data_IF_484661464764
#
_entry.id   IF_484661464764
#
_cell.length_a   1.000
_cell.length_b   1.000
_cell.length_c   1.000
_cell.angle_alpha   90.00
_cell.angle_beta   90.00
_cell.angle_gamma   90.00
#
_symmetry.space_group_name_H-M   'P 1'
#
loop_
_entity.id
_entity.type
_entity.pdbx_description
1 polymer ?
#
# COMPACT_ATOMS: atom_id res chain seq x y z
N UNK A 1 -13.59 -25.67 3.77
CA UNK A 1 -11.80 -25.78 3.99
C UNK A 1 -10.93 -24.49 3.77
N UNK A 2 -10.80 -24.04 4.70
CA UNK A 2 -10.02 -22.39 5.02
C UNK A 2 -8.65 -22.73 4.40
N UNK A 3 -8.38 -22.05 3.03
CA UNK A 3 -6.70 -21.87 3.22
C UNK A 3 -6.53 -20.96 4.36
N UNK A 4 -5.56 -21.39 5.53
CA UNK A 4 -4.82 -20.34 6.06
C UNK A 4 -3.93 -19.05 5.12
N UNK A 5 -3.84 -17.83 5.31
CA UNK A 5 -2.56 -16.92 4.76
C UNK A 5 -1.25 -17.93 4.37
N UNK A 6 -0.68 -18.08 4.00
CA UNK A 6 0.89 -18.38 3.30
C UNK A 6 1.24 -18.68 4.82
N UNK A 7 1.49 -20.13 4.55
CA UNK A 7 2.34 -20.83 5.96
C UNK A 7 3.33 -20.06 6.40
N UNK A 8 3.82 -19.62 7.29
CA UNK A 8 5.08 -18.51 8.11
C UNK A 8 4.59 -17.03 7.94
N UNK A 9 3.58 -16.45 7.45
CA UNK A 9 3.38 -14.85 7.42
C UNK A 9 2.92 -14.91 8.87
N UNK A 10 3.62 -14.11 9.70
CA UNK A 10 3.05 -13.30 11.05
C UNK A 10 3.02 -11.85 10.53
N UNK A 11 1.22 -11.83 11.11
CA UNK A 11 0.72 -10.88 10.78
C UNK A 11 0.18 -10.01 12.26
N UNK A 12 0.36 -9.12 12.43
CA UNK A 12 -0.31 -8.04 14.08
C UNK A 12 -1.90 -8.20 12.71
N UNK A 13 -3.10 -8.02 13.89
CA UNK A 13 -4.38 -7.78 13.54
C UNK A 13 -4.60 -6.67 14.60
N UNK A 14 -4.84 -5.34 14.16
CA UNK A 14 -5.07 -3.91 14.83
C UNK A 14 -6.97 -3.53 13.98
N UNK A 15 -7.84 -3.98 15.26
CA UNK A 15 -9.25 -3.15 15.10
C UNK A 15 -9.45 -2.24 15.51
N UNK A 16 -9.05 -1.01 15.03
CA UNK A 16 -9.47 0.20 15.94
C UNK A 16 -11.38 0.21 15.79
N UNK A 17 -11.60 0.88 16.72
CA UNK A 17 -13.22 1.58 17.14
C UNK A 17 -13.03 2.98 16.29
N UNK A 18 -14.31 3.38 15.37
CA UNK A 18 -14.02 4.47 14.85
C UNK A 18 -14.54 5.48 16.19
N UNK A 19 -13.90 7.21 16.04
CA UNK A 19 -14.09 7.93 16.80
C UNK A 19 -15.61 8.14 17.30
N UNK A 20 -16.70 8.56 16.52
CA UNK A 20 -17.99 9.07 17.20
C UNK A 20 -18.89 7.91 17.53
N UNK A 21 -19.87 8.38 18.63
CA UNK A 21 -20.84 7.55 19.24
C UNK A 21 -22.17 6.96 18.54
N UNK A 22 -22.96 5.68 17.96
CA UNK A 22 -24.03 5.66 17.69
C UNK A 22 -24.86 5.02 18.03
N UNK A 23 -25.89 4.82 18.60
CA UNK A 23 -26.35 4.01 19.56
C UNK A 23 -25.40 3.80 20.64
N UNK A 24 -25.72 2.38 20.49
CA UNK A 24 -24.62 1.80 21.54
C UNK A 24 -23.26 1.21 21.02
N UNK A 25 -22.97 1.64 19.69
CA UNK A 25 -22.03 1.50 18.83
C UNK A 25 -20.89 2.50 18.57
N UNK A 26 -19.94 2.45 17.45
CA UNK A 26 -19.33 3.74 17.33
C UNK A 26 -19.11 3.58 15.67
N UNK A 27 -18.92 4.70 14.97
CA UNK A 27 -19.10 5.24 13.88
C UNK A 27 -17.73 5.73 13.19
N UNK A 28 -17.48 5.56 12.60
CA UNK A 28 -16.03 6.19 11.24
C UNK A 28 -16.63 7.93 11.39
N UNK A 29 -18.05 8.22 10.70
CA UNK A 29 -18.29 9.15 10.32
C UNK A 29 -20.32 9.50 10.88
N UNK A 30 -20.74 10.73 10.83
CA UNK A 30 -21.98 10.98 10.83
C UNK A 30 -22.69 10.73 9.18
N UNK A 31 -22.15 10.69 8.42
CA UNK A 31 -22.94 10.56 7.10
C UNK A 31 -22.92 9.35 6.17
N UNK A 32 -23.75 8.77 5.20
CA UNK A 32 -24.33 7.88 5.08
C UNK A 32 -23.82 7.73 3.74
N UNK A 33 -23.68 6.39 3.00
CA UNK A 33 -23.09 6.28 1.62
C UNK A 33 -24.03 6.89 0.39
N UNK A 34 -25.19 7.00 0.90
CA UNK A 34 -26.42 7.37 0.40
C UNK A 34 -26.53 9.29 -0.25
N UNK A 35 -26.01 9.81 1.15
CA UNK A 35 -25.80 11.46 0.92
C UNK A 35 -25.61 12.10 -0.19
N UNK A 36 -25.62 13.42 -0.31
CA UNK A 36 -24.75 13.77 -0.71
C UNK A 36 -23.46 14.15 -1.06
N UNK A 37 -22.78 13.85 -2.36
CA UNK A 37 -21.43 13.78 -2.11
C UNK A 37 -20.45 14.65 -1.46
N UNK A 38 -20.94 16.10 -1.60
CA UNK A 38 -19.78 17.55 -0.55
C UNK A 38 -20.20 16.94 0.97
N UNK A 39 -21.15 16.31 1.20
CA UNK A 39 -21.50 16.61 2.85
C UNK A 39 -20.53 14.87 3.14
N UNK A 40 -20.93 13.78 2.60
CA UNK A 40 -20.00 12.56 2.58
C UNK A 40 -18.22 12.97 2.39
N UNK A 41 -17.89 13.72 1.32
CA UNK A 41 -16.51 14.20 1.54
C UNK A 41 -16.11 15.16 2.53
N UNK A 42 -16.91 16.02 2.91
CA UNK A 42 -16.80 16.36 4.51
C UNK A 42 -16.27 15.29 5.65
N UNK A 43 -17.22 14.51 5.51
CA UNK A 43 -17.42 13.78 6.89
C UNK A 43 -15.94 12.94 6.84
N UNK A 44 -16.02 12.40 5.65
CA UNK A 44 -14.88 11.47 4.91
C UNK A 44 -13.03 11.71 5.34
N UNK A 45 -13.23 13.02 5.11
CA UNK A 45 -11.88 13.70 4.84
C UNK A 45 -11.05 13.42 6.74
N UNK A 46 -11.96 14.42 7.54
CA UNK A 46 -10.98 13.77 8.70
C UNK A 46 -11.18 12.35 9.34
N UNK A 47 -12.21 12.09 9.18
CA UNK A 47 -11.83 10.49 9.34
C UNK A 47 -10.67 9.77 8.75
N UNK A 48 -10.48 9.74 7.37
CA UNK A 48 -9.52 9.42 7.03
C UNK A 48 -8.19 9.92 7.69
N UNK A 49 -7.93 10.89 7.55
CA UNK A 49 -6.59 12.17 8.10
C UNK A 49 -6.13 11.41 10.00
N UNK A 50 -7.32 10.91 10.45
CA UNK A 50 -7.58 10.06 11.69
C UNK A 50 -7.16 9.04 11.47
N UNK A 51 -7.50 7.91 10.76
CA UNK A 51 -6.73 6.69 10.40
C UNK A 51 -5.49 6.80 9.83
N UNK A 52 -4.61 7.60 9.26
CA UNK A 52 -3.61 7.92 8.79
C UNK A 52 -2.22 8.18 9.80
N UNK A 53 -3.21 9.50 10.40
CA UNK A 53 -2.41 9.89 11.95
C UNK A 53 -2.64 8.25 13.05
N UNK A 54 -3.35 7.77 13.58
CA UNK A 54 -3.49 6.22 13.70
C UNK A 54 -2.31 5.22 13.16
N UNK A 55 -2.39 5.02 12.20
CA UNK A 55 -1.42 4.18 11.77
C UNK A 55 0.43 4.59 11.73
N UNK A 56 0.55 6.62 11.67
CA UNK A 56 1.42 6.74 11.88
C UNK A 56 1.92 6.26 13.13
N UNK A 57 1.37 7.00 14.64
CA UNK A 57 1.76 6.42 15.59
C UNK A 57 1.52 5.06 15.91
N UNK A 58 1.01 4.11 15.45
CA UNK A 58 1.26 2.72 15.86
C UNK A 58 2.70 1.90 14.95
N UNK A 59 2.96 2.95 14.05
CA UNK A 59 4.14 2.15 13.39
C UNK A 59 4.99 2.55 13.83
N UNK A 60 5.75 4.04 14.83
CA UNK A 60 6.29 3.98 15.56
C UNK A 60 6.37 3.80 17.02
N UNK A 61 5.29 2.80 17.45
CA UNK A 61 5.12 2.04 18.64
C UNK A 61 5.54 0.78 18.25
N UNK A 62 5.24 -0.38 16.90
CA UNK A 62 5.17 -1.36 16.54
C UNK A 62 5.89 -1.76 15.15
N UNK A 63 6.94 -1.43 14.81
CA UNK A 63 7.95 -1.61 13.61
C UNK A 63 7.29 -2.96 12.91
N UNK A 64 6.83 -2.48 11.38
CA UNK A 64 6.18 -3.24 10.68
C UNK A 64 6.95 -3.55 9.30
N UNK A 65 7.23 -4.98 8.20
CA UNK A 65 7.54 -4.90 7.82
C UNK A 65 6.65 -4.14 6.82
N UNK A 66 7.36 -2.96 5.71
CA UNK A 66 6.58 -2.08 4.35
C UNK A 66 5.85 -1.77 5.51
N UNK A 67 4.76 -1.12 4.32
CA UNK A 67 3.32 -0.61 4.66
C UNK A 67 2.13 -1.26 5.09
N UNK A 68 1.56 -0.64 6.19
CA UNK A 68 0.41 -1.92 6.71
C UNK A 68 -0.58 -1.72 4.95
N UNK A 69 -1.80 -3.13 5.35
CA UNK A 69 -2.65 -3.25 4.85
C UNK A 69 -3.90 -2.59 5.52
N UNK A 70 -4.87 -2.26 4.59
CA UNK A 70 -6.43 -1.69 5.77
C UNK A 70 -7.35 -2.37 5.12
N UNK A 71 -8.04 -2.90 5.91
CA UNK A 71 -9.50 -3.82 5.35
C UNK A 71 -10.35 -3.04 5.91
N UNK A 72 -11.59 -2.57 5.31
CA UNK A 72 -12.85 -2.06 5.27
C UNK A 72 -13.93 -2.47 4.91
N UNK A 73 -14.54 -2.43 5.71
CA UNK A 73 -16.19 -3.15 5.16
C UNK A 73 -17.07 -1.58 5.04
N UNK A 74 -18.26 -1.71 4.51
CA UNK A 74 -18.83 -0.36 4.66
C UNK A 74 -18.55 1.05 4.59
N UNK A 75 -18.80 1.47 5.84
CA UNK A 75 -17.95 2.67 6.51
C UNK A 75 -17.08 2.76 6.26
N UNK A 76 -16.13 1.40 7.18
CA UNK A 76 -14.77 1.08 7.06
C UNK A 76 -13.87 1.60 5.91
N UNK A 77 -14.80 0.95 4.66
CA UNK A 77 -14.40 0.77 3.50
C UNK A 77 -14.17 2.19 2.70
N UNK A 78 -15.13 3.04 2.77
CA UNK A 78 -15.42 4.49 2.45
C UNK A 78 -14.30 5.15 3.09
N UNK A 79 -13.83 4.89 4.52
CA UNK A 79 -12.99 5.52 4.88
C UNK A 79 -11.44 4.98 4.75
N UNK A 80 -11.05 3.87 4.22
CA UNK A 80 -10.44 3.34 3.56
C UNK A 80 -9.88 3.11 2.10
N UNK A 81 -10.85 3.81 0.92
CA UNK A 81 -10.70 4.57 0.05
C UNK A 81 -10.40 5.83 0.15
N UNK A 82 -10.50 6.86 1.19
CA UNK A 82 -10.25 8.00 1.08
C UNK A 82 -8.92 7.87 1.73
N UNK A 83 -8.64 6.98 2.76
CA UNK A 83 -7.10 7.31 3.17
C UNK A 83 -6.35 6.32 1.91
N UNK A 84 -6.49 5.65 1.07
CA UNK A 84 -5.99 5.42 -0.40
C UNK A 84 -5.73 7.05 -0.97
N UNK A 85 -6.70 6.92 -1.27
CA UNK A 85 -6.72 8.64 -2.00
C UNK A 85 -6.64 9.91 -1.68
N UNK A 86 -6.40 10.20 -0.15
CA UNK A 86 -5.53 11.09 0.43
C UNK A 86 -4.20 11.14 0.87
N UNK A 87 -4.07 10.22 1.29
CA UNK A 87 -2.73 9.84 2.25
C UNK A 87 -2.05 8.45 1.81
N UNK A 88 -1.89 8.42 0.32
CA UNK A 88 -1.36 6.98 -0.36
C UNK A 88 0.16 6.38 0.12
N UNK A 89 0.87 7.25 1.19
CA UNK A 89 2.27 6.49 1.86
C UNK A 89 1.75 5.90 3.29
N UNK A 90 0.70 6.18 3.75
CA UNK A 90 0.15 5.70 4.95
C UNK A 90 -0.21 4.15 4.29
N UNK A 91 -0.41 3.37 3.16
CA UNK A 91 -0.55 2.18 3.45
C UNK A 91 0.02 1.46 2.32
N UNK A 92 0.19 0.26 1.88
CA UNK A 92 0.51 -0.55 0.74
C UNK A 92 -0.92 -1.26 -0.01
N UNK A 93 -1.78 -1.43 0.48
CA UNK A 93 -2.83 -1.76 0.52
C UNK A 93 -4.09 -1.49 0.95
N UNK A 94 -5.54 -1.00 0.19
CA UNK A 94 -6.79 -1.41 0.75
C UNK A 94 -7.48 -2.71 0.37
N UNK A 95 -8.33 -3.26 0.89
CA UNK A 95 -9.45 -4.24 0.64
C UNK A 95 -10.72 -3.58 1.46
N UNK A 96 -11.97 -3.38 0.34
CA UNK A 96 -12.68 -2.56 0.84
C UNK A 96 -14.28 -3.71 0.31
N UNK A 97 -15.17 -3.48 1.42
CA UNK A 97 -16.21 -4.64 1.06
C UNK A 97 -17.47 -3.55 1.25
N UNK A 98 -18.76 -2.98 0.15
CA UNK A 98 -19.53 -2.65 -0.34
C UNK A 98 -19.28 -1.52 0.13
N UNK A 99 -18.19 -0.66 -0.73
CA UNK A 99 -17.94 0.50 -0.48
C UNK A 99 -17.68 1.70 -1.50
N UNK A 100 -17.69 2.94 -1.50
CA UNK A 100 -17.37 3.91 -2.40
C UNK A 100 -16.87 4.98 -2.12
N UNK A 101 -16.52 5.98 -3.04
CA UNK A 101 -15.90 7.22 -2.42
C UNK A 101 -16.54 8.55 -3.35
N UNK A 102 -16.40 9.61 -2.68
CA UNK A 102 -17.17 10.30 -3.38
C UNK A 102 -16.35 11.54 -3.84
N UNK A 103 -17.33 12.34 -5.61
CA UNK A 103 -16.05 12.83 -6.22
C UNK A 103 -14.98 13.84 -5.46
N UNK A 104 -15.65 14.67 -4.75
CA UNK A 104 -14.25 15.58 -3.88
C UNK A 104 -13.30 14.78 -3.07
N UNK A 105 -13.18 13.31 -3.24
CA UNK A 105 -12.11 12.41 -2.81
C UNK A 105 -11.56 12.06 -3.34
N UNK A 106 -12.07 11.60 -4.71
CA UNK A 106 -10.70 11.01 -5.99
C UNK A 106 -9.55 11.41 -5.91
N UNK A 107 -9.08 10.36 -6.36
CA UNK A 107 -7.19 10.52 -6.70
C UNK A 107 -6.91 11.97 -7.27
N UNK A 108 -6.09 12.78 -6.97
CA UNK A 108 -5.93 14.04 -7.89
C UNK A 108 -4.22 13.50 -8.32
N UNK A 109 -3.97 12.80 -7.93
CA UNK A 109 -2.47 12.30 -8.64
C UNK A 109 -2.00 11.07 -8.75
N UNK A 110 -1.48 10.19 -9.47
CA UNK A 110 -0.30 9.20 -9.68
C UNK A 110 1.07 9.44 -8.25
N UNK A 111 0.41 8.95 -7.11
CA UNK A 111 1.60 8.63 -6.44
C UNK A 111 3.11 7.93 -7.42
N UNK A 112 4.25 7.81 -6.43
CA UNK A 112 5.36 6.84 -7.53
C UNK A 112 5.09 5.75 -6.91
N UNK A 113 4.48 4.88 -6.04
CA UNK A 113 4.21 3.86 -5.28
C UNK A 113 2.94 3.57 -4.78
N UNK A 114 1.85 3.72 -5.67
CA UNK A 114 0.32 3.68 -5.35
C UNK A 114 0.11 2.51 -4.82
N UNK A 115 -0.58 3.25 -3.38
CA UNK A 115 -1.44 1.19 -3.36
C UNK A 115 -2.02 0.74 -3.33
N UNK A 116 -2.06 -0.67 -3.44
CA UNK A 116 -3.37 -1.25 -4.57
C UNK A 116 -4.01 -1.29 -4.26
N UNK A 117 -5.69 -1.70 -4.48
CA UNK A 117 -6.79 -1.36 -4.46
C UNK A 117 -8.08 -2.33 -4.80
N UNK A 118 -8.10 -3.15 -4.04
CA UNK A 118 -9.04 -4.07 -4.04
C UNK A 118 -10.47 -3.73 -3.78
N UNK A 119 -11.15 -4.25 -4.35
CA UNK A 119 -13.04 -3.85 -4.07
C UNK A 119 -13.53 -5.21 -4.09
N UNK A 120 -14.75 -5.16 -3.11
CA UNK A 120 -16.11 -6.58 -2.98
C UNK A 120 -17.08 -6.01 -3.41
N UNK A 121 -17.85 -6.10 -3.81
CA UNK A 121 -19.57 -5.58 -3.91
C UNK A 121 -20.47 -6.75 -4.51
N UNK A 122 -21.84 -6.52 -3.53
CA UNK A 122 -22.76 -7.34 -4.28
C UNK A 122 -23.74 -6.21 -5.12
N UNK A 123 -24.24 -6.75 -6.11
CA UNK A 123 -24.71 -5.85 -7.47
C UNK A 123 -25.92 -5.37 -6.57
N UNK A 124 -26.95 -5.66 -5.92
CA UNK A 124 -28.06 -5.60 -5.49
C UNK A 124 -28.08 -5.22 -3.95
N UNK A 125 -26.83 -4.26 -3.89
CA UNK A 125 -26.60 -3.58 -2.53
C UNK A 125 -27.55 -2.33 -2.67
N UNK A 126 -28.36 -2.32 -1.63
CA UNK A 126 -29.66 -1.11 -1.73
C UNK A 126 -28.51 0.09 -0.74
N UNK A 127 -27.78 0.19 -0.07
CA UNK A 127 -26.86 1.26 1.05
C UNK A 127 -25.95 1.72 0.10
N UNK A 128 -25.14 1.12 -0.71
CA UNK A 128 -23.97 1.91 -1.17
C UNK A 128 -24.34 1.57 -2.65
N UNK A 129 -25.00 2.08 -3.60
CA UNK A 129 -25.12 1.58 -4.98
C UNK A 129 -24.40 1.25 -5.62
N UNK A 130 -24.07 -0.18 -6.53
CA UNK A 130 -23.24 -0.49 -7.18
C UNK A 130 -22.49 0.30 -8.20
N UNK A 131 -23.13 1.30 -8.76
CA UNK A 131 -22.88 2.08 -9.52
C UNK A 131 -21.70 3.05 -9.14
N UNK A 132 -21.62 3.57 -7.78
CA UNK A 132 -20.67 4.67 -7.22
C UNK A 132 -19.50 4.17 -6.90
N UNK A 133 -19.77 2.84 -6.75
CA UNK A 133 -18.27 1.95 -6.17
C UNK A 133 -17.67 1.77 -7.47
N UNK A 134 -18.34 1.39 -9.13
CA UNK A 134 -17.93 1.21 -10.12
C UNK A 134 -16.91 2.64 -10.08
N UNK A 135 -17.55 3.99 -10.27
CA UNK A 135 -17.15 5.13 -10.58
C UNK A 135 -16.02 5.37 -9.55
N UNK A 136 -15.87 5.21 -8.48
CA UNK A 136 -14.88 5.46 -7.73
C UNK A 136 -13.42 4.78 -8.26
N UNK A 137 -13.63 3.48 -8.69
CA UNK A 137 -12.72 2.31 -9.05
C UNK A 137 -12.07 3.11 -10.52
N UNK A 138 -12.98 3.25 -10.91
CA UNK A 138 -12.70 3.76 -12.24
C UNK A 138 -11.83 4.90 -12.58
N UNK A 139 -11.88 6.05 -11.23
CA UNK A 139 -11.31 6.77 -10.58
C UNK A 139 -9.76 6.93 -10.57
N UNK A 140 -9.58 5.73 -9.85
CA UNK A 140 -8.38 5.11 -9.03
C UNK A 140 -7.52 4.96 -10.35
N UNK A 141 -8.27 3.80 -11.00
CA UNK A 141 -7.49 3.11 -12.44
C UNK A 141 -6.85 4.57 -13.53
N UNK A 142 -8.19 5.85 -13.37
CA UNK A 142 -7.25 6.67 -14.30
C UNK A 142 -6.62 7.50 -13.37
N UNK A 143 -6.09 6.90 -12.34
CA UNK A 143 -4.69 8.01 -11.79
C UNK A 143 -3.33 6.52 -11.38
N UNK A 144 -3.54 5.32 -12.58
CA UNK A 144 -2.59 4.51 -12.11
C UNK A 144 -2.26 3.86 -11.03
N UNK A 145 -3.55 3.77 -10.02
CA UNK A 145 -3.81 2.59 -9.04
C UNK A 145 -3.79 1.62 -9.94
N UNK A 146 -3.27 0.27 -8.90
CA UNK A 146 -3.94 -1.01 -9.34
C UNK A 146 -4.83 -1.12 -8.60
N UNK A 147 -5.98 -1.01 -9.74
CA UNK A 147 -7.32 -0.65 -8.54
C UNK A 147 -8.98 -2.40 -9.50
N UNK A 148 -8.40 -3.15 -8.54
CA UNK A 148 -9.69 -4.16 -8.39
C UNK A 148 -10.63 -4.38 -8.13
N UNK A 149 -12.00 -4.73 -9.01
CA UNK A 149 -13.34 -4.97 -8.44
C UNK A 149 -14.17 -5.73 -8.80
N UNK A 150 -14.62 -6.88 -7.27
CA UNK A 150 -14.87 -8.28 -7.82
C UNK A 150 -15.97 -7.86 -7.59
N UNK A 151 -17.02 -8.27 -8.50
CA UNK A 151 -18.63 -7.80 -8.38
C UNK A 151 -19.88 -9.65 -7.70
N UNK A 152 -20.37 -9.69 -7.02
CA UNK A 152 -21.60 -10.67 -7.19
C UNK A 152 -23.02 -10.20 -7.25
N UNK A 153 -23.05 -10.26 -8.51
CA UNK A 153 -24.49 -10.24 -9.38
C UNK A 153 -25.39 -10.60 -7.83
N UNK A 154 -25.90 -12.07 -7.47
CA UNK A 154 -26.70 -12.11 -6.42
C UNK A 154 -26.84 -11.62 -5.53
N UNK A 155 -25.73 -10.91 -4.65
CA UNK A 155 -25.45 -10.27 -3.48
C UNK A 155 -26.21 -9.08 -3.39
N UNK A 156 -26.54 -8.38 -2.37
CA UNK A 156 -27.13 -7.02 -1.45
C UNK A 156 -26.24 -6.89 -0.75
N UNK A 157 -25.80 -5.98 0.39
CA UNK A 157 -25.15 -5.59 1.17
C UNK A 157 -25.18 -6.80 2.55
N UNK A 158 -24.08 -7.88 2.13
CA UNK A 158 -24.03 -8.98 3.04
C UNK A 158 -22.78 -9.18 2.59
N UNK A 159 -21.78 -9.44 3.90
CA UNK A 159 -20.22 -9.93 3.64
C UNK A 159 -20.17 -11.41 4.40
N UNK A 160 -20.94 -12.41 4.01
CA UNK A 160 -20.75 -13.80 4.59
C UNK A 160 -19.57 -14.56 3.95
N UNK A 161 -19.94 -15.59 3.73
CA UNK A 161 -18.94 -16.63 3.37
C UNK A 161 -18.10 -16.05 1.52
N UNK A 162 -18.77 -16.54 0.79
CA UNK A 162 -18.59 -15.97 -0.21
C UNK A 162 -17.68 -15.05 -0.42
N UNK A 163 -17.52 -13.25 0.12
CA UNK A 163 -17.37 -11.86 0.49
C UNK A 163 -16.19 -12.57 1.05
N UNK A 164 -16.03 -13.44 2.35
CA UNK A 164 -15.06 -13.25 2.70
C UNK A 164 -13.75 -14.60 2.36
N UNK A 165 -14.29 -15.18 1.50
CA UNK A 165 -13.43 -16.19 0.82
C UNK A 165 -12.96 -15.33 -0.53
N UNK A 166 -13.73 -14.01 -1.07
CA UNK A 166 -13.03 -13.39 -2.51
C UNK A 166 -11.78 -12.23 -1.44
N UNK A 167 -12.40 -11.74 -0.31
CA UNK A 167 -11.38 -11.31 0.56
C UNK A 167 -9.81 -12.01 0.97
N UNK A 168 -9.92 -13.22 1.58
CA UNK A 168 -9.12 -14.36 2.06
C UNK A 168 -8.15 -13.98 0.70
N UNK A 169 -8.81 -15.14 -0.95
CA UNK A 169 -7.79 -15.31 -1.52
C UNK A 169 -7.27 -13.79 -2.23
N UNK A 170 -7.95 -12.46 -2.41
CA UNK A 170 -7.20 -11.06 -2.30
C UNK A 170 -6.08 -10.92 -1.35
N UNK A 171 -6.00 -10.97 -0.84
CA UNK A 171 -4.96 -10.89 0.77
C UNK A 171 -4.10 -11.79 0.23
N UNK A 172 -4.47 -13.28 0.06
CA UNK A 172 -3.25 -13.89 0.02
C UNK A 172 -2.63 -13.71 -1.64
N UNK A 173 -3.20 -13.54 -2.72
CA UNK A 173 -2.33 -12.81 -3.66
C UNK A 173 -1.46 -11.30 -3.55
N UNK A 174 -2.13 -10.67 -3.11
CA UNK A 174 -1.21 -9.49 -2.81
C UNK A 174 0.24 -9.91 -1.83
N UNK A 175 -0.28 -10.43 -0.61
CA UNK A 175 0.75 -11.16 0.34
C UNK A 175 2.03 -11.69 -0.33
N UNK A 176 1.84 -13.09 -1.36
CA UNK A 176 2.75 -13.62 -1.79
C UNK A 176 3.01 -12.54 -3.13
N UNK A 177 2.90 -11.66 -3.76
CA UNK A 177 3.11 -10.42 -4.65
C UNK A 177 4.38 -9.99 -3.95
N UNK A 178 3.88 -9.57 -2.58
CA UNK A 178 4.94 -8.13 -1.91
C UNK A 178 5.92 -9.01 -1.69
N UNK A 179 5.97 -10.80 -0.66
CA UNK A 179 6.84 -11.26 -0.57
C UNK A 179 8.25 -11.12 -1.76
N UNK A 180 7.11 -11.76 -2.60
CA UNK A 180 8.18 -12.12 -4.26
C UNK A 180 9.20 -10.53 -4.26
N UNK A 181 8.27 -9.59 -4.10
CA UNK A 181 9.17 -8.19 -4.38
C UNK A 181 9.96 -7.67 -3.78
N UNK A 182 9.40 -8.05 -2.24
CA UNK A 182 10.91 -7.75 -1.46
C UNK A 182 12.05 -8.25 -1.14
N UNK A 183 12.02 -10.14 -2.16
CA UNK A 183 12.92 -11.46 -1.54
C UNK A 183 13.64 -11.22 -3.35
N UNK A 184 12.96 -10.34 -4.20
CA UNK A 184 14.04 -10.03 -5.18
C UNK A 184 14.97 -8.67 -5.43
N UNK A 185 14.60 -7.74 -4.25
CA UNK A 185 15.02 -6.26 -4.16
C UNK A 185 15.95 -6.51 -2.99
N UNK A 186 16.19 -7.57 -2.33
CA UNK A 186 17.08 -8.44 -1.18
C UNK A 186 18.12 -8.84 -1.56
N UNK A 187 18.43 -9.32 -3.04
CA UNK A 187 19.22 -9.96 -4.23
C UNK A 187 20.14 -9.15 -4.68
N UNK A 188 21.28 -8.19 -4.09
CA UNK A 188 22.14 -7.50 -4.70
C UNK A 188 23.26 -8.33 -5.23
N UNK A 189 23.48 -8.23 -6.52
CA UNK A 189 24.56 -9.22 -6.79
C UNK A 189 25.46 -9.44 -5.98
N UNK A 190 25.93 -10.18 -5.88
CA UNK A 190 26.84 -11.03 -5.29
C UNK A 190 28.34 -10.33 -6.33
N UNK A 191 28.84 -9.50 -5.79
CA UNK A 191 30.30 -9.01 -6.72
C UNK A 191 30.92 -10.29 -6.85
N UNK A 192 31.57 -10.35 -8.17
CA UNK A 192 32.18 -11.83 -8.14
C UNK A 192 33.47 -11.42 -7.57
N UNK A 193 33.65 -12.49 -6.72
CA UNK A 193 35.50 -12.85 -6.33
C UNK A 193 36.20 -12.49 -7.56
N UNK A 194 36.53 -11.80 -7.44
CA UNK A 194 37.96 -11.21 -8.55
C UNK A 194 38.87 -12.25 -8.29
N UNK A 195 39.26 -12.59 -9.62
CA UNK A 195 40.23 -13.59 -9.54
C UNK A 195 41.91 -13.19 -8.91
N UNK A 196 41.84 -13.62 -7.65
CA UNK A 196 43.15 -13.36 -7.03
C UNK A 196 44.15 -14.28 -7.43
N UNK A 197 45.62 -14.34 -7.70
CA UNK A 197 46.69 -15.98 -7.97
C UNK A 197 46.83 -16.21 -9.38
N UNK A 198 47.28 -15.39 -10.16
CA UNK A 198 48.52 -16.15 -11.12
C UNK A 198 49.59 -15.32 -10.81
N UNK A 199 50.70 -15.66 -10.08
CA UNK A 199 52.19 -15.39 -9.68
C UNK A 199 52.97 -15.45 -10.57
N UNK A 200 53.48 -14.60 -11.88
CA UNK A 200 54.07 -15.14 -13.23
C UNK A 200 55.81 -14.44 -13.04
N UNK A 201 56.20 -14.74 -12.25
CA UNK A 201 57.92 -14.47 -12.00
C UNK A 201 58.54 -14.46 -13.36
N UNK A 202 58.89 -13.59 -14.08
CA UNK A 202 60.47 -13.47 -14.87
C UNK A 202 60.15 -12.10 -15.87
N UNK A 203 61.38 -11.45 -15.60
CA UNK A 203 61.60 -10.32 -16.50
C UNK A 203 63.10 -9.36 -15.97
N UNK A 204 64.14 -10.02 -16.22
CA UNK A 204 65.02 -9.18 -15.87
C UNK A 204 65.43 -7.84 -16.48
N UNK A 205 66.53 -7.59 -15.68
CA UNK A 205 67.57 -6.62 -15.94
C UNK A 205 67.67 -5.22 -17.54
N UNK A 206 67.92 -4.20 -17.22
CA UNK A 206 68.68 -3.47 -18.11
C UNK A 206 68.01 -1.77 -17.95
N UNK A 207 69.34 -1.23 -17.11
CA UNK A 207 69.58 0.18 -18.20
C UNK A 207 69.04 1.62 -16.91
N UNK A 208 70.09 1.62 -16.20
CA UNK A 208 70.16 3.28 -15.84
C UNK A 208 71.35 3.52 -17.08
N UNK A 209 71.57 5.22 -16.99
CA UNK A 209 70.92 6.61 -16.14
C UNK A 209 70.31 7.65 -16.78
N UNK A 210 70.27 8.94 -15.97
CA UNK A 210 70.70 9.63 -15.19
C UNK A 210 69.47 10.56 -15.08
N UNK A 211 70.51 11.13 -13.96
CA UNK A 211 70.27 12.90 -13.39
C UNK A 211 69.48 13.54 -13.86
N UNK A 212 68.65 14.32 -12.61
CA UNK A 212 68.01 15.74 -13.51
C UNK A 212 67.41 16.38 -12.32
N UNK A 213 68.29 17.64 -11.57
CA UNK A 213 67.93 18.10 -10.22
C UNK A 213 67.10 19.43 -10.29
N UNK A 214 66.14 19.75 -9.49
CA UNK A 214 65.68 21.68 -8.90
C UNK A 214 64.57 20.93 -9.57
N UNK A 215 63.87 22.15 -8.82
CA UNK A 215 63.92 23.09 -7.95
C UNK A 215 62.59 23.97 -7.64
N UNK A 216 61.84 24.57 -6.63
CA UNK A 216 60.95 25.58 -6.69
C UNK A 216 59.49 25.28 -6.30
N UNK A 217 58.93 25.86 -5.04
CA UNK A 217 58.72 26.74 -3.90
C UNK A 217 57.26 27.39 -4.91
N UNK A 218 56.25 27.63 -4.03
CA UNK A 218 55.45 29.08 -3.75
C UNK A 218 53.77 27.79 -4.07
N UNK A 219 53.67 28.52 -2.70
CA UNK A 219 52.80 29.15 -1.66
C UNK A 219 51.16 29.33 -1.79
N UNK A 220 50.22 29.47 -1.36
CA UNK A 220 49.17 30.09 -1.22
C UNK A 220 47.88 30.25 -2.77
N UNK A 221 46.30 30.00 -2.09
CA UNK A 221 45.86 30.28 -1.08
C UNK A 221 44.69 29.13 -1.71
#
# INVERSE_FOLDING_TARGET
>A
MQRALPEGLAARLVAPRGPLREGRGRAWIGAFAADPDDALSAALAPAAAGVAAFIGALRERVPTAGRPIVVGISQGGLVALALAARDPHAVGAVFVLGATLPRGLWPRATPMDPPRVWGWHGARDRYVPLRRTEVAFAAFRRRGYGAELEVDERRGHRFDGPARGALRAALARFVDASVREGGAAGRAPRRGRGPRDALGRAGGRGGRPREGRASGSGASR
#
